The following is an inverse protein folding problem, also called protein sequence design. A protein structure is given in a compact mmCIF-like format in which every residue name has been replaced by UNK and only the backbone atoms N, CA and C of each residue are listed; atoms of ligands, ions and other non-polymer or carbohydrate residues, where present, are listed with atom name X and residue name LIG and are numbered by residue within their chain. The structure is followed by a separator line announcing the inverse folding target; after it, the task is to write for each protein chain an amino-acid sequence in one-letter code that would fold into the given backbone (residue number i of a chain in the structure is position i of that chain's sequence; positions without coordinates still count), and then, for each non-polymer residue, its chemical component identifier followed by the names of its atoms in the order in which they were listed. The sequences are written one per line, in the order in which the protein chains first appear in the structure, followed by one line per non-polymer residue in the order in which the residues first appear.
data_IF_316138247369
#
_entry.id   IF_316138247369
#
_cell.length_a   1.000
_cell.length_b   1.000
_cell.length_c   1.000
_cell.angle_alpha   90.00
_cell.angle_beta   90.00
_cell.angle_gamma   90.00
#
_symmetry.space_group_name_H-M   'P 1'
#
loop_
_entity.id
_entity.type
_entity.pdbx_description
1 polymer ?
#
# COMPACT_ATOMS: atom_id res chain seq x y z
N UNK A 1 6.01 12.87 -25.78
CA UNK A 1 4.70 13.32 -24.78
C UNK A 1 4.09 11.96 -24.04
N UNK A 2 3.97 11.35 -23.23
CA UNK A 2 3.02 10.26 -22.24
C UNK A 2 2.11 11.17 -21.75
N UNK A 3 0.81 10.35 -22.06
CA UNK A 3 -0.45 10.61 -21.57
C UNK A 3 -0.40 10.86 -19.66
N UNK A 4 0.76 10.43 -18.95
CA UNK A 4 0.85 11.64 -17.91
C UNK A 4 1.49 12.82 -17.96
N UNK A 5 2.59 12.82 -18.71
CA UNK A 5 2.86 14.31 -19.09
C UNK A 5 2.08 15.30 -19.19
N UNK A 6 1.28 14.69 -20.38
CA UNK A 6 -0.21 15.54 -20.74
C UNK A 6 -1.29 16.27 -19.82
N UNK A 7 -1.51 14.77 -18.99
CA UNK A 7 -2.41 15.42 -18.07
C UNK A 7 -1.47 16.20 -16.82
N UNK A 8 -0.26 16.31 -16.73
CA UNK A 8 0.09 17.43 -16.27
C UNK A 8 0.47 18.39 -16.41
N UNK A 9 0.56 18.75 -17.52
CA UNK A 9 0.64 19.68 -18.31
C UNK A 9 -1.31 20.47 -18.45
N UNK A 10 -1.72 19.61 -18.37
CA UNK A 10 -3.25 19.59 -18.83
C UNK A 10 -3.58 20.65 -17.06
N UNK A 11 -3.41 20.24 -16.20
CA UNK A 11 -3.53 20.87 -14.95
C UNK A 11 -2.51 21.92 -14.31
N UNK A 12 -1.32 22.08 -14.96
CA UNK A 12 -0.49 23.03 -14.87
C UNK A 12 -1.11 24.34 -15.29
N UNK A 13 -1.87 24.12 -16.57
CA UNK A 13 -2.39 25.29 -17.46
C UNK A 13 -3.71 25.96 -17.35
N UNK A 14 -4.39 25.05 -16.59
CA UNK A 14 -5.79 25.29 -16.24
C UNK A 14 -6.23 25.74 -14.79
N UNK A 15 -5.21 25.62 -13.65
CA UNK A 15 -4.70 25.80 -12.13
C UNK A 15 -6.16 25.77 -11.56
N UNK A 16 -6.85 24.79 -11.90
CA UNK A 16 -8.04 24.56 -11.21
C UNK A 16 -7.99 22.87 -11.12
N UNK A 17 -8.84 22.52 -10.13
CA UNK A 17 -9.58 21.06 -9.96
C UNK A 17 -10.09 20.72 -11.57
N UNK A 18 -10.02 19.75 -11.95
CA UNK A 18 -10.49 18.84 -13.27
C UNK A 18 -10.72 17.65 -12.97
N UNK A 19 -12.57 17.34 -13.38
CA UNK A 19 -12.41 15.75 -13.49
C UNK A 19 -11.66 15.33 -14.61
N UNK A 20 -11.95 13.82 -14.44
CA UNK A 20 -11.49 12.98 -15.72
C UNK A 20 -12.18 13.17 -16.93
N UNK A 21 -13.16 13.50 -17.40
CA UNK A 21 -13.73 13.99 -17.89
C UNK A 21 -13.38 15.12 -19.33
N UNK A 22 -13.11 16.15 -17.99
CA UNK A 22 -12.35 17.69 -18.54
C UNK A 22 -11.29 17.55 -18.80
N UNK A 23 -9.98 16.55 -18.39
CA UNK A 23 -8.94 16.24 -18.74
C UNK A 23 -9.32 15.56 -19.90
N UNK A 24 -10.02 14.73 -20.56
CA UNK A 24 -10.02 14.02 -21.79
C UNK A 24 -10.06 15.00 -22.45
N UNK A 25 -11.36 15.47 -22.36
CA UNK A 25 -11.66 16.78 -23.69
C UNK A 25 -10.57 17.72 -23.64
N UNK A 26 -10.00 18.21 -22.52
CA UNK A 26 -8.53 19.08 -23.05
C UNK A 26 -7.96 18.55 -24.03
N UNK A 27 -7.15 17.74 -23.64
CA UNK A 27 -6.43 16.47 -24.19
C UNK A 27 -6.47 16.61 -25.58
N UNK A 28 -8.16 15.77 -26.14
CA UNK A 28 -8.81 15.38 -27.12
C UNK A 28 -8.86 17.16 -28.59
N UNK A 29 -9.07 18.08 -27.30
CA UNK A 29 -9.28 19.27 -27.97
C UNK A 29 -8.09 19.78 -28.42
N UNK A 30 -7.13 19.89 -27.86
CA UNK A 30 -5.29 20.71 -27.96
C UNK A 30 -4.79 19.39 -28.44
N UNK A 31 -5.43 18.31 -28.80
CA UNK A 31 -4.31 17.39 -29.40
C UNK A 31 -2.72 17.36 -29.23
N UNK A 32 -3.05 17.39 -27.44
CA UNK A 32 -1.41 17.54 -27.26
C UNK A 32 -0.85 15.88 -26.92
N UNK A 33 -2.37 15.06 -26.71
CA UNK A 33 -1.68 13.38 -26.59
C UNK A 33 -2.57 12.88 -27.52
N UNK A 34 -2.03 11.67 -29.06
CA UNK A 34 -2.68 10.96 -29.81
C UNK A 34 -2.06 9.63 -28.92
N UNK A 35 -3.63 9.22 -29.23
CA UNK A 35 -3.23 7.46 -29.07
C UNK A 35 -2.82 6.98 -30.35
N UNK A 36 -1.60 5.64 -30.47
CA UNK A 36 -1.25 5.27 -31.42
C UNK A 36 -2.27 4.61 -32.83
N UNK A 37 -3.40 4.44 -32.11
CA UNK A 37 -4.29 3.99 -33.05
C UNK A 37 -5.16 5.11 -33.32
N UNK A 38 -5.22 6.55 -33.17
CA UNK A 38 -5.94 7.68 -33.55
C UNK A 38 -7.26 7.74 -33.07
N UNK A 39 -7.60 6.83 -31.78
CA UNK A 39 -9.11 7.13 -31.16
C UNK A 39 -8.54 8.13 -29.93
N UNK A 40 -9.81 8.80 -29.93
CA UNK A 40 -9.85 9.30 -28.50
C UNK A 40 -9.99 8.97 -27.09
N UNK A 41 -8.76 9.96 -26.45
CA UNK A 41 -8.55 9.07 -25.14
C UNK A 41 -10.20 9.63 -24.31
N UNK A 42 -9.95 8.24 -23.46
CA UNK A 42 -11.37 8.03 -22.71
C UNK A 42 -11.07 8.60 -21.37
N UNK A 43 -12.20 9.04 -20.15
CA UNK A 43 -11.97 10.03 -18.82
C UNK A 43 -11.45 8.32 -17.95
N UNK A 44 -11.65 6.97 -18.30
CA UNK A 44 -11.74 6.25 -18.18
C UNK A 44 -10.39 6.05 -17.84
N UNK A 45 -9.33 5.76 -18.88
CA UNK A 45 -8.07 5.99 -19.34
C UNK A 45 -7.26 7.12 -17.92
N UNK A 46 -7.96 8.25 -18.25
CA UNK A 46 -7.06 9.27 -17.22
C UNK A 46 -7.51 9.09 -15.76
N UNK A 47 -8.68 8.38 -15.49
CA UNK A 47 -8.40 7.56 -14.19
C UNK A 47 -6.98 6.97 -13.24
N UNK A 48 -7.04 5.81 -14.56
CA UNK A 48 -6.36 5.12 -14.45
C UNK A 48 -4.93 5.25 -14.19
N UNK A 49 -4.55 6.27 -15.38
CA UNK A 49 -3.37 6.66 -15.53
C UNK A 49 -3.09 7.73 -14.23
N UNK A 50 -4.01 8.56 -13.98
CA UNK A 50 -3.36 9.16 -12.41
C UNK A 50 -3.87 8.17 -11.03
N UNK A 51 -4.38 7.52 -11.48
CA UNK A 51 -4.10 5.97 -9.74
C UNK A 51 -2.68 5.74 -10.19
N UNK A 52 -2.10 5.81 -10.70
CA UNK A 52 -0.80 4.66 -11.22
C UNK A 52 0.34 5.63 -10.91
N UNK A 53 -0.20 7.13 -10.87
CA UNK A 53 1.08 8.04 -10.92
C UNK A 53 0.64 9.18 -9.32
N UNK A 54 0.40 8.15 -8.51
CA UNK A 54 0.08 9.26 -6.92
C UNK A 54 1.41 10.35 -6.94
N UNK A 55 2.56 9.98 -7.22
CA UNK A 55 3.55 11.10 -6.71
C UNK A 55 3.61 12.47 -7.51
N UNK A 56 2.36 12.42 -8.70
CA UNK A 56 2.52 13.38 -9.95
C UNK A 56 0.66 14.16 -9.51
N UNK A 57 0.18 13.10 -9.41
CA UNK A 57 -1.56 13.62 -9.48
C UNK A 57 -2.01 12.85 -8.33
N UNK A 58 -3.38 14.27 -7.32
CA UNK A 58 -3.82 13.89 -6.34
C UNK A 58 -5.70 13.59 -6.96
N UNK A 59 -6.11 12.56 -6.42
CA UNK A 59 -7.73 12.52 -6.60
C UNK A 59 -8.57 12.97 -5.42
N UNK A 60 -9.29 13.75 -5.48
CA UNK A 60 -10.35 14.43 -4.67
C UNK A 60 -11.71 14.05 -5.06
N UNK A 61 -12.32 13.68 -4.66
CA UNK A 61 -13.43 13.28 -5.27
C UNK A 61 -13.31 12.59 -6.63
N UNK A 62 -14.19 13.34 -7.49
CA UNK A 62 -14.17 13.58 -8.93
C UNK A 62 -12.99 14.36 -9.85
N UNK A 63 -12.57 15.00 -8.67
CA UNK A 63 -11.53 16.41 -9.43
C UNK A 63 -10.19 15.54 -9.14
N UNK A 64 -9.21 16.26 -9.90
CA UNK A 64 -8.11 15.79 -9.55
C UNK A 64 -7.01 16.66 -10.14
N UNK A 65 -6.22 16.80 -9.22
CA UNK A 65 -4.79 17.79 -9.10
C UNK A 65 -3.23 17.32 -9.15
N UNK A 66 -2.30 18.60 -8.90
CA UNK A 66 -1.17 17.82 -9.53
C UNK A 66 -0.80 17.83 -7.82
N UNK A 67 -0.05 17.11 -7.30
CA UNK A 67 0.94 16.75 -5.93
C UNK A 67 1.84 17.87 -5.68
N UNK A 68 1.75 18.41 -4.44
CA UNK A 68 2.59 19.10 -3.58
C UNK A 68 2.22 20.58 -4.55
N UNK A 69 1.17 21.33 -4.67
CA UNK A 69 -0.01 22.72 -5.16
C UNK A 69 -0.45 22.81 -4.36
N UNK A 70 -0.90 23.97 -2.97
CA UNK A 70 -1.76 24.20 -2.74
C UNK A 70 -2.56 24.68 -3.86
N UNK A 71 -3.91 24.06 -3.77
CA UNK A 71 -4.89 24.96 -4.43
C UNK A 71 -6.09 25.44 -3.58
N UNK A 72 -5.99 26.68 -3.82
CA UNK A 72 -7.12 27.58 -3.39
C UNK A 72 -8.40 27.31 -3.36
N UNK A 73 -9.46 26.71 -2.64
CA UNK A 73 -10.93 26.24 -2.89
C UNK A 73 -11.05 27.81 -3.65
N UNK A 74 -11.66 27.12 -4.85
CA UNK A 74 -12.94 28.29 -5.72
C UNK A 74 -13.89 28.79 -4.87
N UNK A 75 -13.99 29.78 -4.13
CA UNK A 75 -15.33 30.02 -3.56
C UNK A 75 -16.34 30.90 -4.66
N UNK A 76 -17.71 30.73 -5.21
CA UNK A 76 -18.35 31.48 -5.67
C UNK A 76 -18.41 32.69 -5.89
N UNK A 77 -18.30 33.57 -7.19
CA UNK A 77 -17.96 34.76 -6.85
C UNK A 77 -19.72 35.58 -6.40
N UNK A 78 -19.28 36.45 -5.34
CA UNK A 78 -19.78 38.21 -5.23
C UNK A 78 -18.83 39.34 -4.99
N UNK A 79 -18.56 39.96 -6.04
CA UNK A 79 -18.74 41.32 -5.67
C UNK A 79 -17.24 41.80 -5.21
N UNK A 80 -16.40 42.90 -5.56
CA UNK A 80 -15.16 43.61 -5.31
C UNK A 80 -15.33 44.47 -4.28
N UNK A 81 -14.35 45.36 -4.11
CA UNK A 81 -12.96 45.25 -3.73
C UNK A 81 -12.19 45.59 -2.53
N UNK A 82 -11.06 45.67 -2.36
CA UNK A 82 -10.24 46.58 -1.51
C UNK A 82 -8.72 46.19 -0.97
N UNK A 83 -7.68 47.07 -1.46
CA UNK A 83 -6.10 47.46 -1.25
C UNK A 83 -4.85 46.57 -0.04
N UNK A 84 -4.13 46.19 -1.07
CA UNK A 84 -2.84 45.83 -0.52
C UNK A 84 -2.47 45.84 0.59
N UNK A 85 -1.67 45.29 1.29
CA UNK A 85 -0.22 45.34 2.17
C UNK A 85 0.82 44.28 2.23
N UNK A 86 1.68 44.37 2.09
CA UNK A 86 2.81 43.39 2.20
C UNK A 86 3.91 43.21 3.50
N UNK A 87 4.13 42.16 3.39
CA UNK A 87 5.15 42.01 4.53
C UNK A 87 5.49 40.50 4.60
N UNK A 88 6.54 40.38 4.24
CA UNK A 88 7.57 39.85 4.31
C UNK A 88 8.26 38.59 5.21
N UNK A 89 9.01 37.84 4.43
CA UNK A 89 9.50 36.29 4.66
C UNK A 89 11.15 36.99 5.41
N UNK A 90 11.10 36.08 6.49
CA UNK A 90 12.44 35.68 6.59
C UNK A 90 12.20 34.01 7.41
N UNK A 91 12.85 33.29 7.13
CA UNK A 91 14.00 31.84 7.44
C UNK A 91 13.53 31.28 8.74
N UNK A 92 13.23 29.83 8.41
CA UNK A 92 14.36 29.23 8.67
C UNK A 92 15.17 28.65 9.70
N UNK A 93 14.84 27.74 10.73
CA UNK A 93 15.56 26.74 10.73
C UNK A 93 14.82 25.91 11.73
N UNK A 94 15.51 24.38 11.18
CA UNK A 94 15.59 22.94 11.90
C UNK A 94 14.65 22.99 13.06
N UNK A 95 13.62 21.66 12.55
CA UNK A 95 13.33 20.55 13.52
C UNK A 95 12.69 19.49 12.46
N UNK A 96 13.78 18.63 11.56
CA UNK A 96 13.39 17.56 10.65
C UNK A 96 12.91 16.41 12.22
N UNK A 97 11.28 16.69 12.30
CA UNK A 97 10.58 15.24 13.33
C UNK A 97 9.69 15.25 12.45
N UNK A 98 9.94 13.66 12.02
CA UNK A 98 8.55 12.83 11.40
C UNK A 98 7.55 13.44 12.04
N UNK A 99 6.38 13.60 11.39
CA UNK A 99 5.25 13.83 11.59
C UNK A 99 4.75 12.77 12.10
N UNK A 100 4.47 11.82 13.17
CA UNK A 100 3.75 10.78 13.28
C UNK A 100 2.05 10.66 13.41
N UNK A 101 1.73 10.64 12.36
CA UNK A 101 0.13 10.66 11.85
C UNK A 101 -0.42 9.80 12.96
N UNK A 102 -1.94 10.06 13.13
CA UNK A 102 -2.17 9.67 14.48
C UNK A 102 -2.75 8.33 13.91
N UNK A 103 -2.44 7.90 12.78
CA UNK A 103 -3.05 6.68 11.99
C UNK A 103 -1.55 5.68 12.87
N UNK A 104 -0.54 6.16 12.30
CA UNK A 104 0.70 5.75 13.04
C UNK A 104 0.54 5.11 14.30
N UNK A 105 0.65 6.17 15.30
CA UNK A 105 0.23 6.04 16.83
C UNK A 105 -0.67 4.98 16.92
N UNK A 106 -1.67 5.32 16.61
CA UNK A 106 -2.66 4.33 17.19
C UNK A 106 -2.53 2.58 16.30
N UNK A 107 -1.82 2.85 15.25
CA UNK A 107 -1.77 1.26 14.66
C UNK A 107 -0.32 0.45 15.56
N UNK A 108 0.53 1.33 15.44
CA UNK A 108 1.87 0.98 16.39
C UNK A 108 1.84 0.78 17.82
N UNK A 109 0.89 1.38 18.62
CA UNK A 109 0.52 1.42 20.20
C UNK A 109 0.66 -0.33 20.37
N UNK A 110 1.58 -0.68 20.98
CA UNK A 110 1.91 -1.56 21.85
C UNK A 110 0.67 -2.37 22.35
N UNK A 111 -0.41 -2.08 23.30
CA UNK A 111 -1.01 -2.23 24.00
C UNK A 111 -2.75 -2.66 23.49
N UNK A 112 -2.61 -2.36 21.83
CA UNK A 112 -3.86 -2.47 20.86
C UNK A 112 -3.32 -3.84 19.79
N UNK A 113 -1.70 -4.51 20.10
CA UNK A 113 -1.56 -5.94 19.54
C UNK A 113 -2.33 -7.06 20.23
N UNK A 114 -3.75 -7.68 19.72
CA UNK A 114 -3.72 -9.06 20.39
C UNK A 114 -2.84 -10.30 20.07
N UNK A 115 -3.06 -11.46 20.47
CA UNK A 115 -2.62 -12.52 20.20
C UNK A 115 -3.36 -13.12 18.75
N UNK A 116 -3.27 -13.79 17.86
CA UNK A 116 -3.65 -13.95 16.68
C UNK A 116 -4.42 -14.94 16.64
N UNK A 117 -4.06 -15.65 17.79
CA UNK A 117 -5.24 -17.05 18.41
C UNK A 117 -6.47 -16.41 18.73
N UNK A 118 -6.48 -14.99 19.40
CA UNK A 118 -7.77 -14.51 19.86
C UNK A 118 -8.31 -13.76 18.70
N UNK A 119 -7.85 -13.20 17.69
CA UNK A 119 -8.62 -12.26 16.71
C UNK A 119 -9.51 -12.74 15.78
N UNK A 120 -9.71 -13.49 15.76
CA UNK A 120 -10.96 -14.22 14.51
C UNK A 120 -12.06 -13.48 14.83
N UNK A 121 -12.59 -13.79 15.71
CA UNK A 121 -14.13 -13.15 16.06
C UNK A 121 -14.22 -11.23 16.32
N UNK A 122 -13.04 -11.04 16.59
CA UNK A 122 -12.70 -9.31 16.53
C UNK A 122 -12.56 -8.69 15.10
N UNK A 123 -12.79 -9.02 14.24
CA UNK A 123 -12.13 -8.57 13.04
C UNK A 123 -13.25 -7.92 12.28
N UNK A 124 -13.31 -6.79 12.07
CA UNK A 124 -14.42 -5.56 11.10
C UNK A 124 -14.44 -6.15 9.95
N UNK A 125 -16.55 -6.45 9.36
CA UNK A 125 -15.91 -6.61 7.93
C UNK A 125 -16.03 -5.09 7.29
N UNK A 126 -14.59 -4.16 7.60
CA UNK A 126 -15.01 -3.17 6.86
C UNK A 126 -13.71 -2.75 6.37
N UNK A 127 -13.34 -1.99 5.33
CA UNK A 127 -11.93 -0.88 5.35
C UNK A 127 -10.68 -0.96 5.89
N UNK A 128 -9.61 -1.13 6.17
CA UNK A 128 -8.68 -0.77 7.28
C UNK A 128 -7.16 -0.95 6.60
N UNK A 129 -6.32 -0.65 7.81
CA UNK A 129 -5.08 -1.18 7.41
C UNK A 129 -4.25 -2.07 9.34
N UNK A 130 -3.64 -2.95 9.26
CA UNK A 130 -3.28 -4.08 10.11
C UNK A 130 -1.98 -3.76 9.94
N UNK A 131 -1.39 -3.65 11.31
CA UNK A 131 0.02 -4.23 11.38
C UNK A 131 0.14 -6.05 11.87
N UNK A 132 1.34 -6.54 11.96
CA UNK A 132 1.70 -8.00 11.97
C UNK A 132 2.40 -8.07 13.10
N UNK A 133 2.62 -8.61 14.19
CA UNK A 133 4.13 -8.44 14.83
C UNK A 133 4.60 -9.98 15.59
N UNK A 134 5.92 -10.09 15.59
CA UNK A 134 6.69 -11.77 16.37
C UNK A 134 6.38 -10.78 17.49
N UNK A 135 5.43 -12.18 18.53
CA UNK A 135 5.30 -11.69 19.65
C UNK A 135 6.77 -12.27 20.17
N UNK A 136 7.41 -13.60 19.59
CA UNK A 136 8.41 -14.70 19.82
C UNK A 136 9.13 -14.66 18.91
N UNK A 137 10.10 -13.72 19.27
CA UNK A 137 11.67 -13.98 17.86
C UNK A 137 12.46 -14.80 17.82
N UNK A 138 12.34 -15.39 19.22
CA UNK A 138 12.99 -16.48 19.41
C UNK A 138 12.67 -17.84 18.26
N UNK A 139 11.55 -18.15 18.17
CA UNK A 139 11.03 -19.29 17.12
C UNK A 139 11.45 -18.76 15.73
N UNK A 140 11.59 -17.53 15.30
CA UNK A 140 12.53 -17.19 13.87
C UNK A 140 13.74 -17.82 13.65
N UNK A 141 14.21 -17.92 12.49
CA UNK A 141 15.90 -18.47 12.07
C UNK A 141 16.70 -17.21 12.56
N UNK A 142 17.95 -17.73 12.84
CA UNK A 142 19.10 -16.42 13.31
C UNK A 142 19.11 -15.52 12.35
N UNK A 143 19.16 -15.54 11.09
CA UNK A 143 19.17 -14.46 10.57
C UNK A 143 17.99 -13.06 10.38
N UNK A 144 16.66 -13.85 10.20
CA UNK A 144 16.01 -12.81 10.34
C UNK A 144 15.80 -12.11 12.27
N UNK A 145 15.96 -13.19 13.15
CA UNK A 145 15.88 -12.30 14.76
C UNK A 145 16.93 -10.92 14.80
N UNK A 146 18.20 -11.11 13.30
CA UNK A 146 19.25 -10.50 13.93
C UNK A 146 18.92 -9.51 13.11
N UNK A 147 17.98 -9.36 11.90
CA UNK A 147 17.40 -8.18 11.29
C UNK A 147 16.37 -7.29 12.34
N UNK A 148 15.76 -8.03 12.99
CA UNK A 148 14.77 -7.68 14.23
C UNK A 148 15.26 -6.35 14.97
N UNK A 149 16.55 -7.06 15.16
CA UNK A 149 17.73 -6.64 16.32
C UNK A 149 18.10 -4.64 15.78
N UNK A 150 18.46 -5.29 14.65
CA UNK A 150 19.22 -4.28 13.17
C UNK A 150 17.62 -3.11 13.19
N UNK A 151 16.79 -2.97 13.35
CA UNK A 151 15.33 -2.53 12.80
C UNK A 151 15.33 -2.23 14.22
N UNK A 152 15.39 -2.26 15.40
CA UNK A 152 14.87 -1.76 16.94
C UNK A 152 13.25 -2.15 17.03
N UNK A 153 12.24 -2.97 16.02
CA UNK A 153 11.09 -3.60 16.66
C UNK A 153 10.80 -4.79 16.23
N UNK A 154 9.77 -5.27 16.51
CA UNK A 154 9.51 -6.57 16.05
C UNK A 154 8.00 -6.44 14.66
N UNK A 155 7.97 -5.55 13.96
CA UNK A 155 6.98 -5.21 12.74
C UNK A 155 7.47 -6.58 11.74
N UNK A 156 6.49 -7.70 11.55
CA UNK A 156 6.69 -8.11 10.33
C UNK A 156 6.07 -8.03 9.18
N UNK A 157 4.56 -7.19 9.14
CA UNK A 157 3.63 -6.94 8.25
C UNK A 157 2.87 -5.88 7.96
N UNK A 158 3.00 -4.96 6.88
CA UNK A 158 2.04 -4.00 7.70
C UNK A 158 1.20 -4.07 5.63
N UNK A 159 0.17 -4.34 6.27
CA UNK A 159 -1.07 -4.17 4.88
C UNK A 159 -2.39 -3.37 5.00
N UNK A 160 -2.69 -3.68 3.69
CA UNK A 160 -4.34 -3.20 3.78
C UNK A 160 -5.58 -4.09 3.49
N UNK A 161 -6.46 -3.47 3.73
CA UNK A 161 -7.67 -4.35 3.68
C UNK A 161 -8.60 -2.69 2.77
N UNK A 162 -8.79 -3.27 1.58
CA UNK A 162 -9.95 -2.26 0.58
C UNK A 162 -11.19 -2.43 0.53
N UNK A 163 -11.43 -3.99 1.19
CA UNK A 163 -13.14 -4.17 1.13
C UNK A 163 -13.45 -4.72 2.57
N UNK A 164 -12.82 -5.17 3.10
CA UNK A 164 -12.95 -5.63 4.69
C UNK A 164 -11.77 -6.84 5.12
N UNK A 165 -11.60 -5.77 6.51
CA UNK A 165 -10.09 -6.68 7.18
C UNK A 165 -10.55 -7.78 7.74
N UNK A 166 -11.35 -8.61 7.90
CA UNK A 166 -12.06 -9.65 8.04
C UNK A 166 -11.63 -10.82 6.70
N UNK A 167 -12.16 -10.62 5.99
CA UNK A 167 -12.02 -11.72 4.54
C UNK A 167 -10.32 -11.26 4.43
N UNK A 168 -9.51 -9.71 4.40
CA UNK A 168 -7.94 -9.86 4.11
C UNK A 168 -7.41 -11.07 5.59
N UNK A 169 -7.66 -10.51 6.52
CA UNK A 169 -6.81 -10.93 7.56
C UNK A 169 -7.08 -12.27 7.59
N UNK A 170 -8.43 -12.70 6.54
CA UNK A 170 -8.31 -14.26 6.59
C UNK A 170 -7.38 -14.83 5.99
N UNK A 171 -7.14 -14.56 4.85
CA UNK A 171 -6.67 -14.72 3.62
C UNK A 171 -4.96 -14.90 4.47
N UNK A 172 -4.52 -13.86 5.08
CA UNK A 172 -3.16 -13.54 5.47
C UNK A 172 -3.04 -14.50 6.32
N UNK A 173 -3.74 -14.48 7.50
CA UNK A 173 -3.24 -15.12 8.74
C UNK A 173 -3.56 -16.75 9.01
N UNK A 174 -4.82 -17.46 8.18
CA UNK A 174 -5.21 -18.60 8.20
C UNK A 174 -5.86 -19.13 6.85
N UNK A 175 -5.17 -18.79 5.70
CA UNK A 175 -5.48 -19.50 4.41
C UNK A 175 -6.59 -19.19 3.82
N UNK A 176 -7.29 -18.74 4.21
CA UNK A 176 -8.93 -18.40 3.43
C UNK A 176 -8.59 -17.14 2.12
N UNK A 177 -7.86 -18.24 1.38
CA UNK A 177 -7.77 -17.76 0.08
C UNK A 177 -6.59 -17.48 -0.16
N UNK A 178 -5.84 -16.50 -0.40
CA UNK A 178 -4.50 -15.73 -1.24
C UNK A 178 -3.47 -14.66 -0.32
N UNK A 179 -2.99 -15.15 0.71
CA UNK A 179 -2.71 -14.17 1.11
C UNK A 179 -1.16 -14.02 0.98
N UNK A 180 -0.51 -12.66 0.82
CA UNK A 180 1.30 -12.30 0.60
C UNK A 180 1.97 -12.39 1.91
N UNK A 181 1.47 -11.96 3.27
CA UNK A 181 2.15 -12.50 4.27
C UNK A 181 1.89 -13.98 4.34
N UNK A 182 0.75 -14.65 4.32
CA UNK A 182 1.22 -15.88 4.49
C UNK A 182 2.06 -16.68 3.58
N UNK A 183 1.83 -16.32 2.74
CA UNK A 183 2.85 -17.23 1.67
C UNK A 183 4.59 -16.75 1.79
N UNK A 184 4.74 -15.33 2.06
CA UNK A 184 6.05 -15.10 2.63
C UNK A 184 6.58 -15.99 3.63
N UNK A 185 5.38 -15.70 5.00
CA UNK A 185 5.78 -16.98 6.04
C UNK A 185 5.95 -18.08 5.82
N UNK A 186 4.85 -18.78 5.48
CA UNK A 186 5.07 -19.96 4.82
C UNK A 186 6.92 -20.37 4.11
N UNK A 187 7.13 -19.70 3.02
CA UNK A 187 8.62 -19.40 2.35
C UNK A 187 9.66 -19.47 3.00
N UNK A 188 9.97 -18.72 4.30
CA UNK A 188 10.82 -18.34 5.21
C UNK A 188 10.92 -19.52 6.36
N UNK A 189 9.55 -19.66 6.52
CA UNK A 189 9.82 -21.20 7.75
C UNK A 189 10.28 -22.44 6.79
N UNK A 190 10.38 -22.27 5.69
CA UNK A 190 11.45 -23.47 5.16
C UNK A 190 10.13 -24.56 4.10
N UNK A 191 8.63 -24.03 4.32
CA UNK A 191 7.63 -24.76 4.11
C UNK A 191 7.65 -24.51 1.87
N UNK A 192 7.18 -25.71 1.19
CA UNK A 192 7.25 -25.83 -0.12
C UNK A 192 6.23 -25.88 -1.10
N UNK A 193 5.86 -25.29 -1.79
CA UNK A 193 4.09 -25.60 -2.54
C UNK A 193 4.16 -26.75 -3.35
N UNK A 194 3.39 -27.83 -3.33
CA UNK A 194 3.45 -29.09 -4.47
C UNK A 194 3.75 -28.59 -5.60
N UNK A 195 4.88 -29.05 -6.00
CA UNK A 195 5.80 -29.58 -7.75
C UNK A 195 4.30 -29.16 -8.43
N UNK A 196 4.81 -28.55 -9.44
CA UNK A 196 4.10 -27.71 -10.73
C UNK A 196 2.42 -27.88 -10.34
N UNK A 197 2.57 -27.43 -9.46
CA UNK A 197 1.24 -26.76 -8.63
C UNK A 197 0.17 -25.61 -9.93
N UNK A 198 1.54 -24.74 -10.48
CA UNK A 198 1.04 -23.72 -11.24
C UNK A 198 0.73 -23.98 -12.35
N UNK A 199 1.52 -25.17 -13.33
CA UNK A 199 0.93 -25.64 -14.45
C UNK A 199 -0.02 -25.12 -15.43
N UNK A 200 -0.40 -24.42 -16.49
CA UNK A 200 -1.64 -24.23 -17.31
C UNK A 200 -2.77 -23.24 -16.30
N UNK A 201 -1.70 -22.76 -15.08
CA UNK A 201 -2.85 -21.17 -14.58
C UNK A 201 -2.84 -20.35 -14.85
N UNK A 202 -3.62 -19.65 -15.29
CA UNK A 202 -3.38 -17.75 -15.43
C UNK A 202 -2.52 -16.99 -14.58
N UNK A 203 -2.64 -17.28 -13.15
CA UNK A 203 -1.47 -16.94 -12.47
C UNK A 203 -0.01 -17.58 -12.23
N UNK A 204 0.83 -17.19 -12.37
CA UNK A 204 2.42 -18.07 -11.80
C UNK A 204 2.32 -17.68 -10.67
N UNK A 205 2.23 -16.60 -9.94
CA UNK A 205 2.67 -16.33 -8.70
C UNK A 205 1.93 -16.75 -7.49
N UNK A 206 0.65 -17.45 -7.89
CA UNK A 206 -0.32 -17.58 -6.63
C UNK A 206 -0.10 -18.88 -6.50
N UNK A 207 0.85 -19.49 -5.68
CA UNK A 207 1.11 -20.87 -5.28
C UNK A 207 0.36 -21.00 -3.92
N UNK A 208 0.10 -22.24 -3.81
CA UNK A 208 -0.35 -22.23 -2.19
C UNK A 208 0.43 -23.62 -1.90
N UNK A 209 0.61 -23.96 -0.51
CA UNK A 209 0.89 -24.94 -0.07
C UNK A 209 0.23 -25.95 -0.05
N UNK A 210 0.18 -27.28 1.03
CA UNK A 210 -0.14 -28.25 0.96
C UNK A 210 -1.14 -28.07 2.36
N UNK A 211 -2.20 -28.87 1.92
CA UNK A 211 -3.08 -28.58 3.16
C UNK A 211 -2.68 -28.57 4.76
N UNK A 212 -1.84 -30.01 4.54
CA UNK A 212 -1.04 -30.03 5.69
C UNK A 212 0.06 -28.95 6.40
N UNK A 213 0.77 -28.66 5.01
CA UNK A 213 1.60 -27.53 5.59
C UNK A 213 1.15 -26.12 5.80
N UNK A 214 -0.14 -25.90 5.22
CA UNK A 214 -0.91 -25.03 5.53
C UNK A 214 -1.53 -24.80 7.12
N UNK A 215 -1.83 -26.18 8.01
CA UNK A 215 -2.33 -25.94 8.82
C UNK A 215 -0.95 -26.07 10.23
N UNK A 216 0.18 -26.63 9.40
CA UNK A 216 1.12 -25.85 10.48
C UNK A 216 2.00 -24.57 10.35
N UNK A 217 1.64 -23.86 8.75
CA UNK A 217 2.03 -22.12 9.16
C UNK A 217 0.90 -21.68 10.40
N UNK A 218 -0.30 -22.49 10.23
CA UNK A 218 -1.58 -21.42 11.10
C UNK A 218 -1.19 -21.22 12.21
N UNK A 219 -0.91 -22.78 12.79
CA UNK A 219 -0.23 -23.42 14.11
C UNK A 219 0.73 -21.97 14.42
N UNK A 220 1.82 -22.19 13.19
CA UNK A 220 3.06 -21.57 14.01
C UNK A 220 2.41 -19.92 14.24
N UNK A 221 2.05 -19.22 13.59
CA UNK A 221 1.20 -17.75 13.35
C UNK A 221 0.24 -17.57 14.41
N UNK A 222 -0.59 -18.55 15.27
CA UNK A 222 -1.63 -18.34 16.12
C UNK A 222 -0.31 -18.29 17.84
N UNK A 223 0.40 -19.00 17.49
CA UNK A 223 1.96 -19.72 18.82
C UNK A 223 2.55 -17.97 18.96
N UNK A 224 2.94 -17.52 17.54
CA UNK A 224 3.76 -16.57 17.57
C UNK A 224 4.11 -14.75 17.05
N UNK A 225 2.64 -14.82 16.61
CA UNK A 225 2.36 -13.49 15.99
C UNK A 225 1.71 -13.16 17.27
N UNK A 226 1.08 -11.70 16.86
CA UNK A 226 0.37 -10.49 17.72
C UNK A 226 0.16 -9.81 16.08
N UNK A 227 -1.60 -8.62 16.36
CA UNK A 227 -1.57 -8.30 15.13
C UNK A 227 -2.81 -7.18 16.14
N UNK A 228 -2.40 -5.97 15.40
CA UNK A 228 -3.18 -5.04 14.85
C UNK A 228 -3.85 -4.25 13.99
N UNK A 229 -4.89 -3.72 14.09
CA UNK A 229 -5.87 -2.70 12.98
C UNK A 229 -6.77 -1.88 13.08
N UNK A 230 -6.48 -0.81 12.25
CA UNK A 230 -7.64 0.55 12.39
C UNK A 230 -8.59 0.16 11.11
N UNK A 231 -9.53 0.61 11.15
CA UNK A 231 -10.70 0.88 10.12
C UNK A 231 -10.51 2.21 9.98
N UNK A 232 -10.59 2.48 8.44
CA UNK A 232 -10.01 3.30 7.59
C UNK A 232 -11.10 3.71 6.00
N UNK A 233 -11.38 4.51 6.47
CA UNK A 233 -13.08 4.66 5.02
C UNK A 233 -11.77 4.85 3.54
N UNK A 234 -10.84 5.79 3.74
CA UNK A 234 -10.03 6.53 2.13
C UNK A 234 -8.39 6.19 2.93
N UNK A 235 -8.05 6.56 1.66
CA UNK A 235 -6.29 6.75 2.08
C UNK A 235 -5.51 5.37 2.62
N UNK A 236 -5.89 4.59 2.46
CA UNK A 236 -5.22 3.27 3.71
C UNK A 236 -4.03 3.40 2.53
N UNK A 237 -4.07 3.30 1.14
CA UNK A 237 -2.78 3.02 0.16
C UNK A 237 -1.56 3.99 0.60
N UNK A 238 -1.82 5.17 0.60
CA UNK A 238 -1.01 6.55 1.01
C UNK A 238 -0.10 6.06 2.17
N UNK A 239 -1.13 5.65 3.32
CA UNK A 239 -0.81 5.34 4.84
C UNK A 239 -0.10 4.10 5.10
N UNK A 240 -0.64 3.21 3.92
CA UNK A 240 0.52 2.10 3.99
C UNK A 240 2.03 2.15 3.37
N UNK A 241 1.99 2.86 2.36
CA UNK A 241 3.14 2.90 1.92
C UNK A 241 4.31 3.93 2.61
N UNK A 242 3.91 5.15 3.42
CA UNK A 242 4.56 5.65 4.24
C UNK A 242 4.96 4.80 5.73
N UNK A 243 3.99 3.84 5.91
CA UNK A 243 4.79 2.83 7.17
C UNK A 243 5.34 1.59 6.41
N UNK A 244 5.56 1.38 5.66
CA UNK A 244 5.97 0.55 4.85
C UNK A 244 7.33 1.21 4.86
N UNK A 245 7.38 2.29 4.21
CA UNK A 245 8.65 2.92 4.25
C UNK A 245 9.13 3.39 5.31
N UNK A 246 8.65 3.68 6.80
CA UNK A 246 9.15 4.58 7.85
C UNK A 246 9.45 2.99 8.50
N UNK A 247 9.23 1.75 8.72
CA UNK A 247 9.25 0.66 9.53
C UNK A 247 9.64 -0.49 9.10
N UNK A 248 9.91 -0.33 7.61
CA UNK A 248 10.64 -1.67 6.50
C UNK A 248 10.03 -3.04 7.36
N UNK A 249 9.08 -3.00 7.20
CA UNK A 249 8.55 -4.48 8.01
C UNK A 249 9.16 -5.99 7.28
N UNK A 250 9.57 -7.13 8.20
CA UNK A 250 10.45 -7.91 7.51
C UNK A 250 9.87 -8.56 6.46
N UNK A 251 8.71 -8.83 6.11
CA UNK A 251 8.43 -9.62 5.13
C UNK A 251 7.08 -8.77 4.02
N UNK A 252 7.40 -7.77 4.37
CA UNK A 252 6.98 -6.66 3.20
C UNK A 252 7.81 -6.76 2.02
N UNK A 253 7.96 -7.49 0.60
CA UNK A 253 8.63 -6.88 -0.21
C UNK A 253 8.48 -5.89 -1.23
N UNK A 254 7.26 -5.47 -1.68
CA UNK A 254 7.07 -4.39 -2.45
C UNK A 254 6.16 -3.53 -1.78
N UNK A 255 7.34 -2.60 -1.94
CA UNK A 255 7.55 -0.93 -1.61
C UNK A 255 8.21 -0.96 -0.36
N UNK A 256 9.13 -2.02 -0.34
CA UNK A 256 9.70 -1.39 1.28
C UNK A 256 11.08 -1.39 0.74
N UNK A 257 11.90 -0.60 0.74
CA UNK A 257 13.29 -0.02 0.46
C UNK A 257 14.02 -0.70 1.26
N UNK A 258 13.82 -1.51 3.05
CA UNK A 258 14.74 -2.51 2.62
C UNK A 258 13.79 -4.17 2.58
N UNK A 259 14.04 -4.27 1.60
CA UNK A 259 13.08 -5.57 1.48
C UNK A 259 14.76 -6.55 1.88
N UNK A 260 14.07 -8.09 2.16
CA UNK A 260 14.97 -8.76 2.99
C UNK A 260 15.23 -10.05 1.41
N UNK A 261 16.81 -9.82 1.20
CA UNK A 261 16.92 -11.00 0.05
C UNK A 261 16.41 -12.30 0.32
N UNK A 262 16.40 -12.82 1.84
CA UNK A 262 16.21 -13.66 2.08
C UNK A 262 14.92 -14.50 1.62
N UNK A 263 13.86 -13.07 2.18
CA UNK A 263 12.30 -13.38 2.31
C UNK A 263 12.20 -13.52 0.45
N UNK A 264 12.93 -12.56 -0.36
CA UNK A 264 12.79 -12.50 -2.00
C UNK A 264 13.05 -14.05 -2.42
N UNK A 265 14.29 -14.35 -1.90
CA UNK A 265 14.99 -15.56 -2.29
C UNK A 265 14.06 -16.86 -2.08
N UNK A 266 13.59 -17.09 -0.86
CA UNK A 266 12.40 -18.01 -0.77
C UNK A 266 11.17 -17.80 -1.49
N UNK A 267 10.51 -17.08 -1.49
CA UNK A 267 9.38 -16.52 -2.56
C UNK A 267 9.66 -16.97 -4.12
N UNK A 268 10.94 -16.46 -4.34
CA UNK A 268 11.39 -17.04 -5.90
C UNK A 268 11.13 -18.57 -5.82
N UNK A 269 11.91 -19.24 -5.10
CA UNK A 269 12.24 -20.90 -4.62
C UNK A 269 10.48 -21.32 -4.88
N UNK A 270 10.09 -21.39 -4.14
CA UNK A 270 8.26 -21.20 -3.64
C UNK A 270 7.81 -21.33 -5.18
N UNK A 271 8.27 -19.89 -6.04
CA UNK A 271 7.27 -19.79 -7.06
C UNK A 271 8.07 -20.74 -8.34
N UNK A 272 9.31 -20.79 -8.44
CA UNK A 272 10.12 -21.99 -9.45
C UNK A 272 9.47 -23.72 -9.00
N UNK A 273 9.38 -24.30 -7.98
CA UNK A 273 9.14 -25.17 -7.48
C UNK A 273 7.20 -25.41 -8.00
N UNK A 274 6.78 -24.10 -7.96
CA UNK A 274 5.41 -24.39 -7.98
C UNK A 274 5.14 -24.33 -9.73
N UNK A 275 5.77 -23.51 -10.61
CA UNK A 275 5.79 -23.84 -11.77
C UNK A 275 5.92 -24.90 -12.39
N UNK A 276 6.62 -25.58 -11.97
CA UNK A 276 7.51 -27.02 -12.54
C UNK A 276 9.19 -26.41 -13.08
#
# INVERSE_FOLDING_TARGET
MTLHEAIQRVLEQEKRLLTASEIAEILNARKWYSKKDGSIIKSSQISVRVSNYPNLFIKSGSHIHLNGRELKPILKKSVAPVKQKVAKAKSIATASTLEVTEIDKKLMLEKWFIPVSQASHQLPDSPGLYAIRIAKPGNLKASLRKELGNRGHNIMYIGIASQSLKKRLGQELWAKGHGTFFRSLGAVLGYLPPKSSLVGKGNQNNYKFSPKDEGKIIKWIEENLTINWLTLSDNWNIEEDKLIKKYFPMLNIQGNPGALREVVDARNKCKVIARG
#
